data_IF_852253219618
#
_entry.id   IF_852253219618
#
_cell.length_a   1.000
_cell.length_b   1.000
_cell.length_c   1.000
_cell.angle_alpha   90.00
_cell.angle_beta   90.00
_cell.angle_gamma   90.00
#
_symmetry.space_group_name_H-M   'P 1'
#
loop_
_entity.id
_entity.type
_entity.pdbx_description
1 polymer ?
#
# COMPACT_ATOMS: atom_id res chain seq x y z
N UNK A 1 12.41 5.46 25.25
CA UNK A 1 11.23 5.26 25.69
C UNK A 1 10.04 5.77 24.62
N UNK A 2 9.31 5.73 25.37
CA UNK A 2 7.97 6.11 24.63
C UNK A 2 7.39 7.59 23.81
N UNK A 3 8.10 8.47 24.61
CA UNK A 3 8.44 9.69 24.32
C UNK A 3 9.05 10.29 23.24
N UNK A 4 10.25 9.33 23.47
CA UNK A 4 11.65 9.57 22.38
C UNK A 4 10.59 8.97 20.73
N UNK A 5 9.80 8.29 20.86
CA UNK A 5 9.20 6.90 19.91
C UNK A 5 7.89 8.43 19.30
N UNK A 6 7.11 8.32 19.96
CA UNK A 6 5.88 8.84 19.57
C UNK A 6 5.38 10.12 19.81
N UNK A 7 5.27 10.98 18.48
CA UNK A 7 4.58 12.44 18.97
C UNK A 7 3.58 12.95 20.06
N UNK A 8 3.55 13.29 20.50
CA UNK A 8 2.45 14.02 21.55
C UNK A 8 1.28 13.89 21.64
N UNK A 9 0.70 14.30 20.49
CA UNK A 9 -0.86 13.80 19.83
C UNK A 9 -1.16 12.54 19.86
N UNK A 10 -0.07 11.42 19.46
CA UNK A 10 -0.39 10.19 19.62
C UNK A 10 0.10 9.40 20.88
N UNK A 11 0.57 10.06 21.80
CA UNK A 11 1.06 9.52 22.88
C UNK A 11 -0.07 9.85 23.70
N UNK A 12 -0.48 11.57 23.13
CA UNK A 12 -1.99 11.58 24.09
C UNK A 12 -3.29 10.82 23.77
N UNK A 13 -3.68 10.30 22.32
CA UNK A 13 -4.55 9.58 22.20
C UNK A 13 -4.45 7.66 22.97
N UNK A 14 -3.17 7.68 22.67
CA UNK A 14 -2.82 6.46 23.24
C UNK A 14 -3.01 6.23 24.99
N UNK A 15 -2.83 7.46 25.36
CA UNK A 15 -3.54 7.41 26.73
C UNK A 15 -4.91 7.70 27.09
N UNK A 16 -5.34 8.27 26.43
CA UNK A 16 -6.90 8.07 25.92
C UNK A 16 -7.98 6.55 25.40
N UNK A 17 -6.83 5.73 25.44
CA UNK A 17 -7.42 5.15 24.89
C UNK A 17 -7.87 4.87 23.06
N UNK A 18 -7.41 5.49 22.98
CA UNK A 18 -7.78 5.57 21.35
C UNK A 18 -6.65 5.62 20.18
N UNK A 19 -5.45 4.96 20.74
CA UNK A 19 -3.80 5.16 19.89
C UNK A 19 -3.57 3.52 19.41
N UNK A 20 -4.65 2.80 19.40
CA UNK A 20 -4.49 1.44 18.82
C UNK A 20 -4.41 1.13 17.12
N UNK A 21 -3.38 0.68 16.88
CA UNK A 21 -2.78 0.50 15.64
C UNK A 21 -2.71 -0.74 15.46
N UNK A 22 -3.38 -1.32 16.02
CA UNK A 22 -3.10 -3.18 16.18
C UNK A 22 -4.62 -3.56 16.76
N UNK A 23 -5.92 -3.54 15.53
CA UNK A 23 -7.03 -3.94 15.78
C UNK A 23 -7.42 -5.26 16.32
N UNK A 24 -6.40 -6.07 15.71
CA UNK A 24 -6.45 -7.75 16.52
C UNK A 24 -6.14 -7.88 17.99
N UNK A 25 -4.95 -6.83 18.22
CA UNK A 25 -5.14 -7.16 19.99
C UNK A 25 -6.45 -6.66 20.71
N UNK A 26 -6.54 -7.61 21.37
CA UNK A 26 -7.58 -7.29 22.39
C UNK A 26 -7.16 -6.27 23.45
N UNK A 27 -5.87 -6.39 23.95
CA UNK A 27 -5.32 -5.66 24.94
C UNK A 27 -5.52 -4.34 24.32
N UNK A 28 -5.81 -3.32 25.23
CA UNK A 28 -6.07 -2.21 25.03
C UNK A 28 -5.54 -1.23 26.30
N UNK A 29 -5.24 -0.22 25.57
CA UNK A 29 -4.59 0.99 27.00
C UNK A 29 -5.83 1.30 27.67
N UNK A 30 -6.20 1.66 28.87
CA UNK A 30 -7.20 2.32 29.55
C UNK A 30 -7.10 3.36 29.57
N UNK A 31 -8.29 4.07 29.37
CA UNK A 31 -8.38 6.02 29.23
C UNK A 31 -7.93 6.15 30.84
N UNK A 32 -6.65 7.25 30.95
CA UNK A 32 -6.51 7.87 32.02
C UNK A 32 -7.14 9.14 32.13
N UNK A 33 -8.14 9.81 31.84
CA UNK A 33 -8.49 10.94 31.63
C UNK A 33 -7.99 11.86 31.25
N UNK A 34 -8.90 12.83 30.84
CA UNK A 34 -8.19 13.86 29.95
C UNK A 34 -7.03 15.02 31.24
N UNK A 35 -6.68 14.87 32.56
CA UNK A 35 -5.70 15.73 33.27
C UNK A 35 -4.77 14.49 33.06
N UNK A 36 -5.09 13.50 33.30
CA UNK A 36 -4.05 12.80 33.65
C UNK A 36 -2.90 12.40 32.36
N UNK A 37 -3.99 11.97 31.14
CA UNK A 37 -3.33 11.72 29.81
C UNK A 37 -2.35 13.07 29.30
N UNK A 38 -3.23 14.37 29.66
CA UNK A 38 -2.18 15.46 29.16
C UNK A 38 -0.63 15.61 29.76
N UNK A 39 -0.78 15.60 31.52
CA UNK A 39 0.27 15.64 32.38
C UNK A 39 0.98 14.31 32.13
N UNK A 40 0.40 13.16 32.02
CA UNK A 40 1.31 11.67 31.61
C UNK A 40 1.88 12.15 30.05
N UNK A 41 1.36 12.60 28.85
CA UNK A 41 2.18 12.99 27.67
C UNK A 41 3.37 13.37 27.87
N UNK A 42 3.24 15.18 28.59
CA UNK A 42 4.15 16.18 28.93
C UNK A 42 5.40 15.32 29.89
N UNK A 43 5.23 14.70 30.69
CA UNK A 43 6.04 13.77 31.59
C UNK A 43 6.94 13.00 30.88
N UNK A 44 6.26 12.10 30.10
CA UNK A 44 6.80 10.85 29.32
C UNK A 44 7.91 11.69 28.20
N UNK A 45 6.91 12.82 27.72
CA UNK A 45 7.92 13.57 26.23
C UNK A 45 8.75 13.83 26.96
N UNK A 46 9.43 14.99 27.87
CA UNK A 46 10.29 15.47 28.51
C UNK A 46 11.17 14.13 28.89
N UNK A 47 10.60 13.18 29.92
CA UNK A 47 11.72 12.21 30.62
C UNK A 47 12.54 11.37 29.22
N UNK A 48 11.90 11.69 27.96
CA UNK A 48 12.36 10.70 27.11
C UNK A 48 13.12 11.75 25.83
N UNK A 49 13.15 13.01 26.37
CA UNK A 49 13.62 14.06 25.41
C UNK A 49 15.16 13.53 25.40
N UNK A 50 15.69 13.73 24.08
CA UNK A 50 17.17 13.24 23.22
C UNK A 50 18.05 14.70 23.23
N UNK A 51 19.21 15.01 23.65
CA UNK A 51 19.98 15.92 23.73
C UNK A 51 20.75 15.55 22.32
N UNK A 52 20.97 14.32 21.62
CA UNK A 52 21.95 14.14 20.96
C UNK A 52 21.22 13.47 19.39
N UNK A 53 20.04 14.38 19.46
CA UNK A 53 18.71 14.20 17.98
C UNK A 53 19.75 15.49 16.98
N UNK A 54 20.55 15.15 16.12
CA UNK A 54 20.85 16.19 14.86
C UNK A 54 19.43 16.47 14.02
N UNK A 55 19.05 17.16 14.16
CA UNK A 55 17.70 17.93 13.12
C UNK A 55 18.23 16.94 11.91
N UNK A 56 16.83 15.99 11.72
CA UNK A 56 16.94 15.46 10.03
C UNK A 56 17.58 16.48 9.13
N UNK A 57 17.98 17.04 8.72
CA UNK A 57 17.71 18.01 7.46
C UNK A 57 16.99 17.83 6.65
N UNK A 58 15.92 18.97 7.29
CA UNK A 58 14.30 18.98 6.59
C UNK A 58 15.10 19.61 5.19
N UNK A 59 15.38 18.92 4.07
CA UNK A 59 15.64 19.32 2.66
C UNK A 59 14.66 19.79 2.36
N UNK A 60 14.78 21.37 1.96
CA UNK A 60 14.00 22.30 1.15
C UNK A 60 12.93 22.22 0.63
N UNK A 61 12.10 23.13 -0.04
CA UNK A 61 10.85 22.69 -0.62
C UNK A 61 11.39 22.10 -2.29
N UNK A 62 12.41 22.56 -2.50
CA UNK A 62 12.66 22.78 -3.74
C UNK A 62 13.21 20.58 -4.44
N UNK A 63 13.17 19.68 -3.53
CA UNK A 63 13.39 18.43 -3.57
C UNK A 63 12.34 17.51 -3.17
N UNK A 64 11.09 18.18 -3.17
CA UNK A 64 9.78 17.25 -2.48
C UNK A 64 9.32 16.32 -3.60
N UNK A 65 9.44 16.52 -4.70
CA UNK A 65 8.79 15.65 -5.69
C UNK A 65 10.09 14.28 -6.08
N UNK A 66 11.11 14.61 -6.35
CA UNK A 66 11.85 13.72 -6.92
C UNK A 66 11.95 12.47 -5.50
N UNK A 67 12.04 13.11 -3.92
CA UNK A 67 11.92 12.37 -2.57
C UNK A 67 11.00 11.30 -2.77
N UNK A 68 9.78 12.07 -2.81
CA UNK A 68 8.35 11.32 -2.89
C UNK A 68 8.74 9.66 -4.14
N UNK A 69 9.09 10.37 -5.20
CA UNK A 69 9.35 9.10 -5.99
C UNK A 69 10.30 7.83 -5.13
N UNK A 70 11.48 8.76 -4.96
CA UNK A 70 12.63 7.67 -4.21
C UNK A 70 11.48 6.81 -3.23
N UNK A 71 11.02 7.31 -2.43
CA UNK A 71 10.47 6.42 -1.19
C UNK A 71 9.36 5.95 -1.78
N UNK A 72 8.98 6.21 -2.58
CA UNK A 72 7.87 5.16 -3.36
C UNK A 72 8.48 3.75 -3.82
N UNK A 73 9.92 4.20 -4.49
CA UNK A 73 10.01 3.36 -5.48
C UNK A 73 10.84 2.31 -3.92
N UNK A 74 11.39 2.84 -3.40
CA UNK A 74 12.04 2.10 -2.07
C UNK A 74 10.98 1.19 -1.59
N UNK A 75 10.04 1.91 -1.16
CA UNK A 75 9.42 1.14 0.03
C UNK A 75 8.61 -0.44 -1.25
N UNK A 76 8.72 -0.24 -2.44
CA UNK A 76 7.85 -0.78 -3.30
C UNK A 76 8.63 -2.18 -3.27
N UNK A 77 8.36 -3.42 -4.48
CA UNK A 77 9.01 -4.61 -4.23
C UNK A 77 10.59 -4.87 -5.28
N UNK A 78 10.52 -3.77 -5.82
CA UNK A 78 11.73 -4.23 -6.76
C UNK A 78 13.35 -2.72 -5.86
N UNK A 79 12.41 -2.15 -4.49
CA UNK A 79 13.31 -1.71 -3.43
C UNK A 79 13.85 -2.40 -2.32
N UNK A 80 13.46 -1.97 -0.98
CA UNK A 80 13.28 -2.47 -0.17
C UNK A 80 12.27 -3.37 0.12
N UNK A 81 11.39 -3.42 -0.57
CA UNK A 81 10.09 -4.25 -0.64
C UNK A 81 9.66 -3.97 0.83
N UNK A 82 9.43 -3.13 1.71
CA UNK A 82 8.68 -2.95 2.84
C UNK A 82 6.86 -3.73 2.85
N UNK A 83 6.47 -3.24 1.48
CA UNK A 83 4.96 -3.81 1.47
C UNK A 83 5.50 -5.35 1.45
N UNK A 84 5.88 -6.29 1.45
CA UNK A 84 6.03 -7.60 2.04
C UNK A 84 5.42 -7.86 2.93
N UNK A 85 5.75 -7.14 4.19
CA UNK A 85 5.52 -7.55 5.75
C UNK A 85 4.31 -5.91 6.20
N UNK A 86 4.37 -5.36 5.08
CA UNK A 86 3.40 -3.82 5.95
C UNK A 86 2.13 -3.90 4.80
N UNK A 87 0.89 -3.23 5.75
CA UNK A 87 0.00 -2.64 4.89
C UNK A 87 0.66 -1.16 4.54
N UNK A 88 0.16 -0.87 3.57
CA UNK A 88 0.28 0.33 3.52
C UNK A 88 -1.15 1.34 2.50
N UNK A 89 -2.12 2.50 3.18
CA UNK A 89 -3.06 3.14 3.05
C UNK A 89 -4.47 2.23 3.09
N UNK A 90 -4.58 1.18 4.12
CA UNK A 90 -5.40 0.52 3.88
C UNK A 90 -5.26 -1.03 2.90
N UNK A 91 -4.20 -1.54 1.73
CA UNK A 91 -4.13 -2.20 1.46
C UNK A 91 -3.12 -3.24 2.07
N UNK A 92 -3.15 -4.52 2.03
CA UNK A 92 -2.48 -5.49 2.59
C UNK A 92 -1.64 -5.67 1.85
N UNK A 93 -0.23 -6.26 2.74
CA UNK A 93 1.04 -6.59 2.35
C UNK A 93 0.83 -7.85 1.58
N UNK A 94 1.71 -8.20 0.89
CA UNK A 94 2.01 -9.01 -0.29
C UNK A 94 2.07 -10.04 0.56
N UNK A 95 2.75 -10.08 1.57
CA UNK A 95 3.05 -11.49 2.48
C UNK A 95 2.25 -11.45 4.00
N UNK A 96 3.41 -11.00 4.87
CA UNK A 96 3.03 -11.82 6.42
C UNK A 96 2.44 -9.90 6.85
N UNK A 97 1.33 -10.35 7.21
CA UNK A 97 0.24 -9.05 7.75
C UNK A 97 0.89 -8.27 9.21
N UNK A 98 1.45 -7.18 8.62
CA UNK A 98 2.02 -6.15 10.14
C UNK A 98 1.15 -4.72 9.81
N UNK A 99 2.03 -3.60 10.83
CA UNK A 99 1.80 -2.30 10.86
C UNK A 99 1.12 -1.65 9.29
N UNK A 100 0.34 -1.33 9.34
CA UNK A 100 -0.20 0.02 7.94
C UNK A 100 1.01 1.01 8.50
N UNK A 101 2.06 1.37 7.35
CA UNK A 101 3.13 1.86 7.41
C UNK A 101 2.55 3.66 7.11
N UNK A 102 0.96 3.68 6.48
CA UNK A 102 0.45 5.38 6.58
C UNK A 102 0.13 5.97 7.85
N UNK A 103 0.17 5.11 8.84
CA UNK A 103 -0.20 5.99 10.17
C UNK A 103 1.13 6.50 10.51
N UNK A 104 2.07 5.94 10.15
CA UNK A 104 3.42 6.52 11.15
C UNK A 104 3.94 8.17 10.78
N UNK A 105 3.69 8.85 9.95
CA UNK A 105 4.31 10.31 10.26
C UNK A 105 3.14 10.95 11.20
N UNK A 106 1.88 10.41 11.16
CA UNK A 106 1.29 10.71 12.68
C UNK A 106 1.84 10.51 14.09
N UNK A 107 2.21 9.32 14.09
CA UNK A 107 2.46 8.49 15.73
C UNK A 107 3.84 8.42 15.58
N UNK A 108 4.83 8.36 14.90
CA UNK A 108 6.49 8.66 14.99
C UNK A 108 6.91 10.05 14.75
N UNK A 109 8.26 9.99 15.88
CA UNK A 109 9.06 11.04 15.77
C UNK A 109 9.65 11.06 14.48
N UNK A 110 10.45 11.77 13.13
CA UNK A 110 10.79 11.12 12.45
C UNK A 110 12.32 10.65 12.70
N UNK A 111 12.73 11.22 14.19
CA UNK A 111 14.38 10.61 14.41
C UNK A 111 14.09 9.40 14.81
N UNK A 112 13.04 9.02 15.78
CA UNK A 112 12.93 7.88 15.90
C UNK A 112 13.02 6.70 15.05
N UNK A 113 12.18 7.16 14.05
CA UNK A 113 11.95 6.40 12.87
C UNK A 113 12.96 5.53 11.81
N UNK A 114 13.94 6.99 11.95
CA UNK A 114 15.55 7.13 11.15
C UNK A 114 16.34 6.22 12.08
N UNK A 115 15.89 6.01 13.56
CA UNK A 115 16.85 5.31 13.91
C UNK A 115 16.43 3.87 14.17
N UNK A 116 15.23 3.76 14.43
CA UNK A 116 14.19 2.31 14.15
C UNK A 116 14.37 1.71 12.97
N UNK A 117 14.82 2.35 11.53
CA UNK A 117 15.02 1.80 10.29
C UNK A 117 16.28 1.43 10.35
N UNK A 118 17.18 1.95 10.89
CA UNK A 118 19.02 1.64 11.00
C UNK A 118 19.16 0.79 11.61
N UNK A 119 18.56 0.50 12.93
CA UNK A 119 18.56 -1.04 14.02
C UNK A 119 17.44 -1.28 14.00
N UNK A 120 16.78 -1.68 13.63
CA UNK A 120 15.38 -2.60 14.65
C UNK A 120 15.61 -3.35 15.85
N UNK A 121 17.16 -4.14 15.70
CA UNK A 121 16.71 -5.25 16.83
C UNK A 121 17.75 -4.52 18.09
N UNK A 122 18.00 -3.45 17.87
CA UNK A 122 18.37 -2.45 18.92
C UNK A 122 17.33 -1.64 19.76
N UNK A 123 16.37 -1.53 19.09
CA UNK A 123 14.82 -1.30 19.61
C UNK A 123 14.04 -1.96 19.97
N UNK A 124 13.93 -3.43 19.28
CA UNK A 124 13.00 -4.60 19.41
C UNK A 124 14.03 -5.70 19.44
N UNK A 125 14.53 -6.44 20.62
CA UNK A 125 15.53 -7.61 20.14
C UNK A 125 14.62 -9.03 19.91
N UNK A 126 14.79 -9.79 18.43
CA UNK A 126 13.86 -10.95 18.05
C UNK A 126 12.81 -10.31 17.41
N UNK A 127 13.12 -9.04 16.48
CA UNK A 127 12.21 -8.24 15.27
C UNK A 127 12.87 -8.84 13.88
N UNK A 128 10.95 -9.33 13.19
CA UNK A 128 11.39 -9.69 11.80
C UNK A 128 11.69 -8.57 10.70
N UNK A 129 11.70 -7.43 11.59
CA UNK A 129 12.32 -6.36 10.50
C UNK A 129 13.75 -6.54 10.43
N UNK A 130 13.92 -6.86 9.11
CA UNK A 130 15.47 -6.61 8.96
C UNK A 130 16.15 -4.84 8.51
N UNK A 131 17.44 -5.01 9.18
CA UNK A 131 18.21 -3.87 9.32
C UNK A 131 18.66 -3.72 7.42
N UNK A 132 18.46 -2.80 6.71
CA UNK A 132 17.95 -2.48 5.09
C UNK A 132 19.65 -1.08 4.96
N UNK A 133 19.92 -0.73 6.53
CA UNK A 133 21.43 0.13 6.52
C UNK A 133 21.91 -0.51 7.67
N UNK A 134 22.69 -1.92 7.26
CA UNK A 134 23.84 -1.88 8.48
C UNK A 134 25.34 -1.27 8.58
N UNK A 135 25.32 -1.50 9.93
CA UNK A 135 26.17 -0.26 10.18
C UNK A 135 26.20 1.16 9.69
N UNK A 136 24.48 1.89 9.26
CA UNK A 136 24.09 3.09 8.60
C UNK A 136 24.57 2.81 7.49
N UNK A 137 25.28 1.67 6.49
CA UNK A 137 25.25 1.77 5.42
C UNK A 137 24.63 1.41 4.34
N UNK A 138 23.70 2.16 3.59
CA UNK A 138 22.52 1.55 2.72
C UNK A 138 22.89 0.36 1.97
N UNK A 139 22.36 -0.88 1.53
CA UNK A 139 22.65 -1.88 0.56
C UNK A 139 21.91 -1.66 -0.38
N UNK A 140 20.92 -0.55 -0.86
CA UNK A 140 20.21 -0.22 -2.16
C UNK A 140 20.97 1.13 -2.92
N UNK A 141 20.91 0.87 -3.86
CA UNK A 141 21.58 1.59 -4.86
C UNK A 141 21.36 3.31 -5.27
N UNK A 142 19.62 2.56 -4.66
CA UNK A 142 18.58 4.05 -4.93
C UNK A 142 19.27 5.44 -4.30
N UNK A 143 19.38 6.29 -5.19
CA UNK A 143 19.91 7.64 -3.97
C UNK A 143 21.66 7.40 -3.88
N UNK A 144 22.55 6.46 -5.10
CA UNK A 144 23.70 6.17 -4.67
C UNK A 144 24.11 5.98 -3.00
N UNK A 145 23.12 4.75 -2.60
CA UNK A 145 23.64 4.42 -1.55
C UNK A 145 23.89 5.62 -0.04
N UNK A 146 23.22 6.41 -0.66
CA UNK A 146 23.16 7.59 0.54
C UNK A 146 22.14 7.42 1.87
N UNK A 147 22.43 6.57 2.91
CA UNK A 147 21.68 6.08 4.15
C UNK A 147 20.64 7.30 4.26
N UNK A 148 20.67 8.43 4.36
CA UNK A 148 20.52 9.61 5.05
C UNK A 148 19.17 9.94 4.09
N UNK A 149 19.24 10.19 3.06
CA UNK A 149 18.37 10.61 1.42
C UNK A 149 17.34 9.56 1.39
N UNK A 150 18.22 8.14 1.43
CA UNK A 150 16.59 7.37 1.12
C UNK A 150 15.60 7.12 2.64
N UNK A 151 16.43 7.09 3.83
CA UNK A 151 15.51 7.46 5.15
C UNK A 151 14.60 8.55 4.98
N UNK A 152 14.99 9.67 4.37
CA UNK A 152 14.35 10.95 4.44
C UNK A 152 13.20 10.95 3.51
N UNK A 153 13.45 10.43 2.15
CA UNK A 153 12.73 9.83 0.90
C UNK A 153 11.58 9.16 1.30
N UNK A 154 11.59 7.82 1.99
CA UNK A 154 10.55 7.31 2.54
C UNK A 154 9.94 8.01 3.97
N UNK A 155 10.31 8.78 4.52
CA UNK A 155 9.32 9.59 5.65
C UNK A 155 8.77 10.89 4.87
N UNK A 156 8.96 11.35 3.51
CA UNK A 156 8.81 12.39 2.92
C UNK A 156 7.32 11.29 1.94
N UNK A 157 7.52 10.25 1.57
CA UNK A 157 6.68 9.30 0.81
C UNK A 157 5.37 9.07 2.00
N UNK A 158 5.54 8.96 2.79
CA UNK A 158 4.79 9.12 3.87
C UNK A 158 3.99 9.31 4.25
N UNK A 159 4.22 10.78 4.36
CA UNK A 159 3.78 12.28 4.23
C UNK A 159 2.92 12.48 4.06
N UNK A 160 2.99 12.12 2.59
CA UNK A 160 2.33 12.69 1.16
C UNK A 160 1.32 11.22 0.79
N UNK A 161 1.51 10.49 1.73
CA UNK A 161 0.92 8.98 0.63
C UNK A 161 -0.39 9.18 0.42
N UNK A 162 -1.33 10.17 0.86
CA UNK A 162 -2.27 10.48 -0.02
C UNK A 162 -2.66 10.71 -1.27
N UNK A 163 -1.90 11.89 -1.82
CA UNK A 163 -1.62 12.63 -2.85
C UNK A 163 -0.80 12.12 -4.21
N UNK A 164 -0.16 10.62 -2.91
CA UNK A 164 0.75 10.09 -4.26
C UNK A 164 0.40 8.71 -4.86
N UNK A 165 0.87 8.04 -6.41
CA UNK A 165 0.75 6.93 -6.39
C UNK A 165 0.84 5.61 -5.15
N UNK A 166 0.73 4.82 -5.33
CA UNK A 166 1.18 3.37 -4.72
C UNK A 166 2.69 2.71 -4.83
N UNK A 167 3.05 2.36 -4.29
CA UNK A 167 4.62 1.57 -4.64
C UNK A 167 4.01 0.70 -5.90
N UNK A 168 5.58 -0.05 -6.79
CA UNK A 168 5.03 -1.03 -7.14
C UNK A 168 4.81 -2.10 -6.32
N UNK A 169 3.98 -3.08 -7.13
CA UNK A 169 3.12 -4.42 -6.12
C UNK A 169 2.25 -3.98 -5.43
N UNK A 170 1.72 -2.71 -5.19
CA UNK A 170 0.55 -2.10 -4.34
C UNK A 170 -0.61 -1.73 -5.57
N UNK A 171 0.41 -0.98 -6.90
CA UNK A 171 -0.21 0.22 -7.77
C UNK A 171 -1.19 -0.71 -8.65
N UNK A 172 -2.96 -0.61 -8.02
CA UNK A 172 -3.63 -1.43 -8.84
C UNK A 172 -3.20 -0.98 -10.28
N UNK A 173 -2.82 -2.20 -10.70
CA UNK A 173 -3.00 -2.32 -12.02
C UNK A 173 -4.49 -1.99 -12.53
N UNK A 174 -4.71 -0.69 -12.69
CA UNK A 174 -5.63 0.14 -13.29
C UNK A 174 -5.55 0.85 -14.54
N UNK A 175 -6.45 0.59 -15.33
CA UNK A 175 -6.82 0.81 -16.86
C UNK A 175 -7.01 0.37 -18.03
N UNK A 176 -7.50 -1.20 -17.77
CA UNK A 176 -7.38 -2.34 -18.70
C UNK A 176 -8.78 -2.27 -18.93
N UNK A 177 -9.15 -2.13 -18.20
CA UNK A 177 -10.97 -1.90 -18.16
C UNK A 177 -11.35 -1.34 -19.64
N UNK A 178 -11.99 -2.34 -20.12
CA UNK A 178 -12.56 -1.98 -21.80
C UNK A 178 -14.13 -1.41 -21.65
N UNK A 179 -14.19 0.10 -21.83
CA UNK A 179 -14.99 0.64 -22.30
C UNK A 179 -15.86 0.77 -23.70
N UNK A 180 -17.00 0.37 -24.01
CA UNK A 180 -17.22 0.23 -25.14
C UNK A 180 -18.35 1.22 -25.38
N UNK A 181 -17.54 2.96 -25.67
CA UNK A 181 -18.60 3.79 -25.56
C UNK A 181 -19.33 4.32 -26.89
N UNK A 182 -18.53 4.63 -27.64
CA UNK A 182 -18.70 5.40 -29.11
C UNK A 182 -19.01 4.23 -30.02
N UNK A 183 -18.67 3.14 -29.64
CA UNK A 183 -18.21 1.49 -31.06
C UNK A 183 -18.42 0.73 -30.23
N UNK A 184 -18.95 -0.54 -30.89
CA UNK A 184 -18.37 -1.83 -30.02
C UNK A 184 -16.90 -2.28 -30.04
N UNK A 185 -16.88 -3.36 -28.78
CA UNK A 185 -15.51 -3.57 -28.42
C UNK A 185 -15.46 -4.77 -28.67
N UNK A 186 -14.82 -6.00 -29.68
CA UNK A 186 -14.44 -7.19 -29.87
C UNK A 186 -13.12 -7.44 -29.41
N UNK A 187 -12.98 -8.54 -28.24
CA UNK A 187 -11.72 -8.66 -27.67
C UNK A 187 -11.51 -10.36 -27.11
N UNK A 188 -10.74 -10.22 -27.75
CA UNK A 188 -10.12 -12.32 -27.23
C UNK A 188 -9.58 -12.12 -25.85
N UNK A 189 -10.04 -13.63 -25.66
CA UNK A 189 -9.13 -14.12 -23.82
C UNK A 189 -9.96 -15.08 -23.51
N UNK A 190 -9.11 -15.38 -22.79
CA UNK A 190 -9.45 -16.80 -21.77
C UNK A 190 -10.59 -16.41 -20.65
N UNK A 191 -11.84 -16.57 -20.84
CA UNK A 191 -12.79 -16.13 -19.81
C UNK A 191 -13.35 -17.54 -19.26
N UNK A 192 -13.58 -17.14 -17.90
CA UNK A 192 -14.63 -17.79 -16.77
C UNK A 192 -16.13 -18.30 -18.04
N UNK A 193 -16.16 -19.82 -17.35
CA UNK A 193 -17.51 -19.77 -17.96
C UNK A 193 -17.60 -20.50 -19.73
N UNK A 194 -16.68 -19.43 -20.67
CA UNK A 194 -16.44 -19.96 -21.87
C UNK A 194 -15.47 -20.57 -22.39
N UNK A 195 -14.32 -20.01 -21.69
CA UNK A 195 -13.00 -21.23 -22.41
C UNK A 195 -11.98 -20.56 -23.11
N UNK A 196 -10.87 -20.89 -23.63
CA UNK A 196 -9.96 -20.11 -24.26
C UNK A 196 -9.76 -19.99 -25.45
N UNK A 197 -11.09 -20.50 -26.08
CA UNK A 197 -11.38 -19.42 -26.92
C UNK A 197 -12.30 -18.60 -26.88
N UNK A 198 -12.81 -18.00 -26.26
CA UNK A 198 -13.45 -16.49 -25.79
C UNK A 198 -13.11 -15.43 -26.57
N UNK A 199 -14.43 -15.29 -27.37
CA UNK A 199 -14.48 -13.70 -28.47
C UNK A 199 -15.61 -12.49 -27.35
N UNK A 200 -15.10 -11.41 -26.75
CA UNK A 200 -16.42 -10.98 -26.15
C UNK A 200 -16.55 -9.94 -26.73
N UNK A 201 -17.78 -9.63 -27.17
CA UNK A 201 -18.19 -8.12 -27.71
C UNK A 201 -18.79 -7.23 -26.88
N UNK A 202 -18.29 -6.38 -26.48
CA UNK A 202 -19.07 -5.06 -25.96
C UNK A 202 -19.75 -4.32 -26.57
N UNK A 203 -21.04 -4.00 -25.70
CA UNK A 203 -21.58 -2.74 -26.79
C UNK A 203 -21.76 -1.31 -26.18
N UNK A 204 -22.02 -0.18 -26.60
CA UNK A 204 -21.92 1.26 -26.23
C UNK A 204 -23.90 0.84 -25.02
N UNK A 205 -24.37 0.15 -26.03
CA UNK A 205 -25.59 0.23 -25.04
C UNK A 205 -25.57 -0.86 -23.52
N UNK A 206 -24.34 -1.28 -23.44
CA UNK A 206 -24.46 -1.52 -21.91
C UNK A 206 -24.67 -3.31 -21.67
N UNK A 207 -25.17 -3.87 -22.73
CA UNK A 207 -25.09 -5.24 -23.28
C UNK A 207 -24.24 -5.55 -23.84
N UNK A 208 -23.81 -6.74 -23.14
CA UNK A 208 -22.52 -7.29 -23.63
C UNK A 208 -22.75 -9.09 -23.68
N UNK A 209 -21.82 -9.89 -24.70
CA UNK A 209 -21.67 -11.49 -24.89
C UNK A 209 -20.73 -11.64 -25.53
N UNK A 210 -20.55 -13.22 -24.61
CA UNK A 210 -19.02 -13.98 -24.83
C UNK A 210 -19.91 -14.98 -25.89
N UNK A 211 -18.97 -15.40 -26.79
CA UNK A 211 -19.15 -16.24 -27.82
C UNK A 211 -18.07 -17.23 -27.49
N UNK A 212 -18.02 -18.62 -27.99
CA UNK A 212 -17.05 -19.61 -27.73
C UNK A 212 -16.80 -19.72 -28.93
N UNK A 213 -15.56 -19.93 -29.97
CA UNK A 213 -15.45 -20.25 -31.15
C UNK A 213 -14.76 -21.28 -31.43
N UNK A 214 -14.95 -22.33 -30.18
CA UNK A 214 -14.80 -23.66 -30.51
C UNK A 214 -15.68 -23.85 -30.73
N UNK A 215 -16.99 -24.06 -29.84
CA UNK A 215 -18.19 -24.87 -29.83
C UNK A 215 -19.13 -23.62 -30.78
N UNK A 216 -18.36 -22.89 -31.38
CA UNK A 216 -19.21 -22.04 -32.48
C UNK A 216 -20.98 -21.52 -32.49
N UNK A 217 -20.26 -21.14 -30.62
CA UNK A 217 -21.79 -20.61 -30.14
C UNK A 217 -21.87 -19.45 -29.26
N UNK A 218 -22.74 -18.77 -29.13
CA UNK A 218 -22.97 -17.49 -27.82
C UNK A 218 -23.28 -18.56 -26.51
N UNK A 219 -22.69 -18.37 -25.69
CA UNK A 219 -22.31 -18.31 -24.38
C UNK A 219 -22.69 -18.10 -22.84
N UNK A 220 -22.34 -16.77 -23.01
CA UNK A 220 -23.10 -15.74 -22.02
C UNK A 220 -23.14 -14.14 -22.31
N UNK A 221 -24.79 -13.80 -21.89
CA UNK A 221 -24.96 -12.34 -22.06
C UNK A 221 -24.93 -11.49 -20.56
N UNK A 222 -24.28 -10.15 -20.45
CA UNK A 222 -24.27 -9.49 -19.26
C UNK A 222 -24.37 -7.95 -19.42
N UNK A 223 -25.22 -7.45 -18.57
CA UNK A 223 -25.18 -6.15 -18.58
C UNK A 223 -24.45 -5.38 -17.71
N UNK A 224 -24.11 -3.90 -17.70
CA UNK A 224 -23.18 -2.93 -17.07
C UNK A 224 -21.94 -2.79 -17.99
N UNK A 225 -20.89 -2.97 -16.75
CA UNK A 225 -19.46 -2.77 -17.34
C UNK A 225 -18.98 -4.29 -17.86
N UNK A 226 -18.33 -3.50 -18.94
CA UNK A 226 -17.61 -4.68 -19.83
C UNK A 226 -16.80 -5.62 -19.44
N UNK A 227 -15.42 -5.69 -19.51
CA UNK A 227 -14.16 -6.51 -19.05
C UNK A 227 -12.92 -5.46 -18.64
N UNK A 228 -12.65 -6.63 -17.92
CA UNK A 228 -10.59 -5.78 -17.60
C UNK A 228 -10.09 -6.95 -18.38
N UNK A 229 -9.02 -6.62 -19.09
CA UNK A 229 -7.97 -6.57 -20.06
C UNK A 229 -6.68 -7.22 -19.31
N UNK A 230 -6.57 -7.00 -18.29
CA UNK A 230 -5.48 -6.83 -17.35
C UNK A 230 -4.68 -8.29 -17.60
N UNK A 231 -5.75 -9.25 -17.07
CA UNK A 231 -5.47 -10.80 -17.09
C UNK A 231 -4.63 -11.26 -18.85
N UNK A 232 -5.36 -10.69 -19.71
CA UNK A 232 -4.78 -11.08 -20.86
C UNK A 232 -3.62 -9.93 -21.75
N UNK A 233 -3.41 -8.81 -21.09
CA UNK A 233 -2.50 -7.71 -21.83
C UNK A 233 -1.11 -8.02 -21.02
N UNK A 234 -0.83 -8.32 -19.84
CA UNK A 234 -0.12 -8.91 -18.24
C UNK A 234 -0.28 -10.04 -17.79
N UNK A 235 -0.79 -10.02 -17.34
CA UNK A 235 -0.61 -11.43 -16.37
C UNK A 235 -0.76 -13.03 -17.58
N UNK A 236 -0.44 -12.69 -18.66
CA UNK A 236 -0.39 -13.53 -19.34
C UNK A 236 -1.88 -15.08 -19.05
N UNK A 237 -3.05 -14.13 -19.26
CA UNK A 237 -4.31 -15.00 -19.67
C UNK A 237 -4.64 -15.82 -18.27
N UNK A 238 -4.11 -15.60 -16.94
CA UNK A 238 -4.62 -15.66 -15.23
C UNK A 238 -4.61 -14.87 -14.53
N UNK A 239 -5.75 -14.87 -13.57
CA UNK A 239 -6.81 -14.96 -13.41
C UNK A 239 -7.70 -15.32 -15.15
N UNK A 240 -8.34 -16.13 -15.16
CA UNK A 240 -9.26 -15.79 -16.19
C UNK A 240 -10.37 -14.77 -16.35
N UNK A 241 -10.48 -13.92 -17.27
CA UNK A 241 -11.08 -12.81 -17.33
C UNK A 241 -12.64 -12.88 -16.66
N UNK A 242 -13.09 -12.28 -16.46
CA UNK A 242 -15.03 -12.89 -15.94
C UNK A 242 -15.39 -11.05 -16.30
N UNK A 243 -17.06 -11.38 -16.41
CA UNK A 243 -17.46 -10.37 -16.76
C UNK A 243 -17.43 -8.96 -15.50
N UNK A 244 -17.16 -7.92 -15.77
CA UNK A 244 -17.16 -6.79 -14.76
C UNK A 244 -19.10 -6.30 -14.48
N UNK A 245 -20.33 -6.83 -15.07
CA UNK A 245 -21.50 -6.20 -15.38
C UNK A 245 -21.76 -7.12 -14.19
N UNK A 246 -23.05 -7.06 -13.80
CA UNK A 246 -24.45 -7.79 -13.26
C UNK A 246 -25.02 -8.58 -14.06
N UNK A 247 -26.37 -8.95 -13.52
CA UNK A 247 -27.46 -9.86 -14.47
C UNK A 247 -26.63 -10.96 -15.56
N UNK A 248 -25.31 -11.56 -15.04
CA UNK A 248 -24.68 -12.46 -16.24
C UNK A 248 -25.96 -13.63 -16.11
N UNK A 249 -25.95 -14.29 -17.41
CA UNK A 249 -26.96 -15.01 -18.10
C UNK A 249 -26.03 -16.54 -18.82
N UNK A 250 -26.24 -17.33 -18.36
CA UNK A 250 -25.34 -18.21 -19.12
C UNK A 250 -26.51 -19.40 -20.81
N UNK A 251 -26.04 -18.61 -21.88
CA UNK A 251 -27.15 -19.43 -22.70
C UNK A 251 -27.02 -20.77 -22.90
N UNK A 252 -28.06 -21.53 -23.22
CA UNK A 252 -27.74 -22.89 -23.29
C UNK A 252 -26.90 -23.39 -25.01
N UNK A 253 -26.11 -23.94 -24.74
CA UNK A 253 -25.29 -24.76 -25.50
C UNK A 253 -25.68 -25.21 -26.75
N UNK A 254 -26.17 -25.43 -27.78
CA UNK A 254 -26.94 -25.36 -29.16
C UNK A 254 -26.24 -27.39 -29.22
#
# INVERSE_FOLDING_TARGET
GVGSKLTESALYKVLRGNGAVRPYLATRMPDFGEASAKRLTLLLAAADARDDVKPTPRHGKENKVGRNKYGRDLIGVKGLNCITCHQLAGNNSLGIQSLDLASSPERLRPEWFRDYLINPAAFRPGTRMPSFWPEGKAVSPILGHNTELQIDSLWVYLNELEQTRLPEGLEKKGGFELKPVNRPIVFRTFMEGVGTHAIAVGFPSGVHAAFDSEAVGWTTVWRGKFLDAESTWDDRFTPLTKPLGTNIMKLPSG
#
